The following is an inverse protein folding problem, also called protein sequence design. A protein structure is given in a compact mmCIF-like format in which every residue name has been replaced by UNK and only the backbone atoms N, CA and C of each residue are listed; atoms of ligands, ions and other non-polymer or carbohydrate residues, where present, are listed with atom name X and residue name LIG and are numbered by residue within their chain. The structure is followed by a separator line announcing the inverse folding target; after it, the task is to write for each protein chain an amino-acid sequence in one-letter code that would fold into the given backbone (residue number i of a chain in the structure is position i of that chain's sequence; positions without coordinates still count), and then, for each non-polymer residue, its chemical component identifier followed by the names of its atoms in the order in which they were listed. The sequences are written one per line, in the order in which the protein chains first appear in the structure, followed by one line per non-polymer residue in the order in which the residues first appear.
data_IF_113403298951
#
_entry.id   IF_113403298951
#
_cell.length_a   1.000
_cell.length_b   1.000
_cell.length_c   1.000
_cell.angle_alpha   90.00
_cell.angle_beta   90.00
_cell.angle_gamma   90.00
#
_symmetry.space_group_name_H-M   'P 1'
#
loop_
_entity.id
_entity.type
_entity.pdbx_description
1 polymer ?
#
# COMPACT_ATOMS: atom_id res chain seq x y z
N UNK A 1 26.84 51.36 -5.30
CA UNK A 1 25.97 50.46 -4.46
C UNK A 1 26.45 49.24 -5.25
N UNK A 2 27.14 47.87 -4.43
CA UNK A 2 27.63 46.95 -4.38
C UNK A 2 27.13 46.18 -5.76
N UNK A 3 27.27 45.42 -6.56
CA UNK A 3 26.50 44.71 -7.35
C UNK A 3 26.18 42.88 -6.89
N UNK A 4 25.13 42.70 -6.37
CA UNK A 4 25.41 41.79 -5.88
C UNK A 4 25.68 40.62 -6.75
N UNK A 5 26.60 39.41 -6.69
CA UNK A 5 26.58 38.79 -8.09
C UNK A 5 25.62 37.33 -8.19
N UNK A 6 25.58 37.30 -8.94
CA UNK A 6 23.76 36.78 -10.27
C UNK A 6 23.72 34.87 -9.27
N UNK A 7 24.63 34.32 -8.74
CA UNK A 7 24.43 33.35 -8.13
C UNK A 7 23.54 33.63 -6.75
N UNK A 8 23.86 34.88 -5.96
CA UNK A 8 23.19 35.18 -4.97
C UNK A 8 21.65 35.46 -5.47
N UNK A 9 21.44 35.27 -6.87
CA UNK A 9 20.06 35.35 -6.93
C UNK A 9 19.61 33.98 -7.50
N UNK A 10 20.85 32.72 -8.03
CA UNK A 10 20.04 31.65 -8.06
C UNK A 10 19.67 30.67 -6.74
N UNK A 11 20.32 31.21 -5.66
CA UNK A 11 20.21 30.74 -4.29
C UNK A 11 18.71 30.95 -3.71
N UNK A 12 18.28 32.03 -3.84
CA UNK A 12 16.45 32.31 -4.11
C UNK A 12 15.85 31.69 -4.46
N UNK A 13 15.71 31.20 -5.45
CA UNK A 13 15.20 29.66 -5.90
C UNK A 13 15.66 28.58 -5.84
N UNK A 14 15.33 28.64 -3.92
CA UNK A 14 14.77 27.50 -3.05
C UNK A 14 13.58 26.65 -3.91
N UNK A 15 13.84 25.51 -4.69
CA UNK A 15 12.50 25.30 -5.34
C UNK A 15 11.95 24.61 -4.38
N UNK A 16 10.84 25.48 -4.20
CA UNK A 16 9.71 24.55 -3.54
C UNK A 16 9.28 23.36 -3.65
N UNK A 17 9.93 22.56 -3.19
CA UNK A 17 9.93 21.28 -2.87
C UNK A 17 8.56 21.00 -2.25
N UNK A 18 7.57 20.11 -2.47
CA UNK A 18 6.46 19.80 -2.09
C UNK A 18 6.65 19.26 -0.54
N UNK A 19 6.37 19.79 0.43
CA UNK A 19 6.85 18.90 1.69
C UNK A 19 5.80 18.21 2.02
N UNK A 20 5.63 17.18 2.40
CA UNK A 20 4.69 16.13 2.47
C UNK A 20 4.30 15.72 4.32
N UNK A 21 5.08 16.73 5.19
CA UNK A 21 4.80 16.69 6.85
C UNK A 21 4.41 15.22 7.23
N UNK A 22 5.74 14.83 6.62
CA UNK A 22 5.45 13.43 7.45
C UNK A 22 6.79 12.91 8.23
N UNK A 23 8.03 14.06 8.42
CA UNK A 23 8.83 13.83 9.30
C UNK A 23 8.39 13.72 10.67
N UNK A 24 8.61 12.82 11.43
CA UNK A 24 8.47 12.28 13.09
C UNK A 24 7.54 11.52 13.10
N UNK A 25 6.18 11.15 12.14
CA UNK A 25 4.87 10.09 12.19
C UNK A 25 5.41 9.09 12.21
N UNK A 26 4.10 8.84 12.62
CA UNK A 26 4.55 6.74 12.64
C UNK A 26 4.06 6.15 12.01
N UNK A 27 4.01 5.53 11.25
CA UNK A 27 3.48 4.53 9.94
C UNK A 27 3.60 2.83 10.44
N UNK A 28 2.21 2.54 10.14
CA UNK A 28 2.36 0.98 10.21
C UNK A 28 1.94 0.24 8.70
N UNK A 29 2.77 -0.14 8.15
CA UNK A 29 2.46 -1.06 6.89
C UNK A 29 2.88 -2.31 7.28
N UNK A 30 1.15 -3.20 6.89
CA UNK A 30 1.16 -4.60 7.20
C UNK A 30 2.04 -5.10 5.86
N UNK A 31 2.44 -6.24 6.37
CA UNK A 31 3.39 -7.29 5.29
C UNK A 31 4.41 -6.39 4.51
N UNK A 32 4.85 -5.89 5.24
CA UNK A 32 6.05 -4.80 4.81
C UNK A 32 7.25 -5.29 4.42
N UNK A 33 7.49 -6.47 4.23
CA UNK A 33 8.88 -7.25 4.26
C UNK A 33 9.43 -7.27 2.72
N UNK A 34 8.40 -7.35 1.65
CA UNK A 34 8.44 -7.50 0.49
C UNK A 34 7.91 -6.47 -0.31
N UNK A 35 7.91 -6.78 -1.90
CA UNK A 35 6.71 -6.04 -2.74
C UNK A 35 6.57 -4.71 -2.08
N UNK A 36 5.02 -4.39 -2.71
CA UNK A 36 4.51 -3.15 -2.70
C UNK A 36 5.09 -2.67 -1.20
N UNK A 37 4.47 -3.67 -0.14
CA UNK A 37 4.46 -2.88 1.24
C UNK A 37 5.88 -2.49 1.61
N UNK A 38 7.01 -3.09 0.78
CA UNK A 38 8.37 -2.73 0.98
C UNK A 38 8.90 -1.41 0.38
N UNK A 39 8.01 -0.96 -0.32
CA UNK A 39 8.35 0.37 -1.16
C UNK A 39 7.71 1.23 -0.72
N UNK A 40 6.22 1.28 0.02
CA UNK A 40 5.88 2.00 0.58
C UNK A 40 6.56 2.14 1.89
N UNK A 41 7.61 1.10 2.66
CA UNK A 41 7.92 1.35 3.99
C UNK A 41 9.28 2.36 3.31
N UNK A 42 9.86 1.82 2.47
CA UNK A 42 11.02 2.69 1.72
C UNK A 42 11.09 4.08 1.29
N UNK A 43 9.57 4.57 1.06
CA UNK A 43 9.07 5.91 0.56
C UNK A 43 8.98 6.61 1.95
N UNK A 44 8.02 6.15 2.77
CA UNK A 44 7.70 6.81 3.88
C UNK A 44 9.10 7.06 4.59
N UNK A 45 9.79 6.12 4.91
CA UNK A 45 11.20 6.31 5.36
C UNK A 45 11.73 7.15 4.67
N UNK A 46 12.12 7.71 3.48
CA UNK A 46 12.64 8.41 2.52
C UNK A 46 11.79 9.88 3.00
N UNK A 47 11.27 9.97 3.31
CA UNK A 47 9.99 11.43 3.19
C UNK A 47 10.10 11.57 4.83
N UNK A 48 10.99 11.10 5.74
CA UNK A 48 10.96 11.31 7.15
C UNK A 48 9.98 10.96 7.96
N UNK A 49 9.16 9.59 7.96
CA UNK A 49 8.46 8.69 8.79
C UNK A 49 9.56 7.87 9.55
N UNK A 50 9.13 7.13 10.66
CA UNK A 50 9.26 6.06 11.47
C UNK A 50 8.36 5.17 10.87
N UNK A 51 8.62 3.67 10.63
CA UNK A 51 7.81 2.89 9.62
C UNK A 51 8.05 1.46 10.95
N UNK A 52 6.91 1.08 11.32
CA UNK A 52 6.55 0.15 11.70
C UNK A 52 6.57 -1.04 10.45
N UNK A 53 7.62 -2.32 10.10
CA UNK A 53 8.29 -3.24 9.57
C UNK A 53 7.36 -4.74 10.34
N UNK A 54 6.48 -4.76 9.70
CA UNK A 54 5.16 -5.90 9.74
C UNK A 54 5.45 -7.24 8.68
N UNK A 55 6.22 -7.95 9.55
CA UNK A 55 6.05 -9.50 8.63
C UNK A 55 5.90 -10.66 9.66
N UNK A 56 5.75 -12.04 9.24
CA UNK A 56 5.39 -13.36 10.30
C UNK A 56 6.59 -14.00 10.51
N UNK A 57 7.83 -13.58 9.87
CA UNK A 57 8.61 -14.56 9.82
C UNK A 57 9.81 -13.55 11.09
N UNK A 58 10.28 -13.40 12.02
CA UNK A 58 11.45 -12.70 12.58
C UNK A 58 12.64 -12.56 12.21
N UNK A 59 13.41 -13.86 11.67
CA UNK A 59 14.66 -13.07 11.17
C UNK A 59 14.49 -12.60 9.71
N UNK A 60 13.48 -12.32 9.08
CA UNK A 60 13.24 -11.64 7.86
C UNK A 60 13.02 -10.15 7.58
N UNK A 61 12.08 -10.10 8.91
CA UNK A 61 11.87 -8.54 9.38
C UNK A 61 12.42 -8.66 10.38
N UNK A 62 13.86 -8.96 11.11
CA UNK A 62 15.52 -7.93 11.41
C UNK A 62 16.07 -7.72 10.50
N UNK A 63 15.82 -8.60 9.44
CA UNK A 63 16.86 -8.14 8.34
C UNK A 63 16.52 -6.93 7.65
N UNK A 64 15.74 -6.67 7.44
CA UNK A 64 14.76 -6.03 6.42
C UNK A 64 14.72 -4.34 7.25
N UNK A 65 14.40 -4.71 8.88
CA UNK A 65 14.56 -3.36 9.53
C UNK A 65 16.16 -3.17 9.80
N UNK A 66 17.29 -3.70 9.99
CA UNK A 66 18.56 -3.55 10.14
C UNK A 66 18.88 -3.07 8.75
N UNK A 67 18.93 -2.94 7.60
CA UNK A 67 18.87 -2.73 6.72
C UNK A 67 17.85 -1.47 6.47
N UNK A 68 16.49 -1.23 6.63
CA UNK A 68 16.55 0.11 6.76
C UNK A 68 16.90 1.15 7.49
N UNK A 69 17.32 0.98 8.64
CA UNK A 69 18.47 1.58 9.51
C UNK A 69 19.52 1.80 9.60
N UNK A 70 20.31 1.11 8.89
CA UNK A 70 21.28 0.92 8.33
C UNK A 70 21.36 2.71 7.16
N UNK A 71 20.28 2.24 6.24
CA UNK A 71 20.32 3.21 4.85
C UNK A 71 19.65 4.80 5.49
N UNK A 72 18.83 4.60 6.56
CA UNK A 72 17.72 5.61 6.55
C UNK A 72 17.78 6.38 8.25
N UNK A 73 19.22 5.74 8.81
CA UNK A 73 19.40 5.87 10.04
C UNK A 73 18.83 5.33 11.10
N UNK A 74 19.49 5.10 12.31
CA UNK A 74 19.30 4.12 13.49
C UNK A 74 17.34 4.56 13.88
N UNK A 75 16.51 3.35 14.46
CA UNK A 75 15.50 3.64 15.06
C UNK A 75 14.32 4.07 14.17
N UNK A 76 14.45 4.08 13.13
CA UNK A 76 13.57 5.11 11.75
C UNK A 76 12.62 3.35 11.47
N UNK A 77 13.02 2.65 10.87
CA UNK A 77 12.11 1.20 10.88
C UNK A 77 12.43 0.13 12.18
N UNK A 78 11.43 0.51 12.92
CA UNK A 78 10.48 -0.69 13.70
C UNK A 78 9.98 -1.99 13.67
N UNK A 79 10.66 -2.84 14.16
CA UNK A 79 10.22 -4.56 14.04
C UNK A 79 8.74 -4.83 14.65
N UNK A 80 8.12 -5.19 13.95
CA UNK A 80 6.26 -5.83 14.29
C UNK A 80 6.27 -7.70 13.60
N UNK A 81 6.64 -8.22 14.17
CA UNK A 81 6.56 -9.91 13.97
C UNK A 81 5.00 -10.58 14.75
N UNK A 82 4.06 -10.34 13.45
CA UNK A 82 3.09 -10.81 13.96
C UNK A 82 2.55 -11.31 12.70
N UNK A 83 1.23 -12.13 12.78
CA UNK A 83 0.33 -12.58 11.11
C UNK A 83 -0.59 -11.79 11.98
N UNK A 84 -0.81 -10.69 10.39
CA UNK A 84 -2.51 -10.25 10.57
C UNK A 84 -3.36 -10.44 9.80
N UNK A 85 -3.14 -11.89 9.09
CA UNK A 85 -4.59 -12.90 7.93
C UNK A 85 -5.30 -13.78 9.63
N UNK A 86 -4.97 -13.65 11.41
CA UNK A 86 -5.69 -13.76 12.06
C UNK A 86 -5.93 -13.43 12.98
N UNK A 87 -7.16 -13.60 13.98
CA UNK A 87 -7.32 -13.09 14.72
C UNK A 87 -5.75 -13.26 16.29
N UNK A 88 -6.24 -11.49 16.07
CA UNK A 88 -5.14 -11.37 18.00
C UNK A 88 -3.33 -10.69 16.73
N UNK A 89 -3.60 -10.73 16.01
CA UNK A 89 -2.35 -10.52 15.11
C UNK A 89 -2.53 -8.62 15.54
N UNK A 90 -3.46 -7.95 15.60
CA UNK A 90 -3.52 -6.48 15.84
C UNK A 90 -3.46 -6.26 16.89
N UNK A 91 -3.84 -7.25 17.96
CA UNK A 91 -3.75 -7.29 19.28
C UNK A 91 -1.82 -7.12 19.80
N UNK A 92 -0.83 -7.83 19.01
CA UNK A 92 0.27 -8.12 19.04
C UNK A 92 0.53 -6.42 18.89
N UNK A 93 0.67 -5.93 17.54
CA UNK A 93 0.22 -4.69 17.01
C UNK A 93 0.70 -3.45 18.06
N UNK A 94 -1.03 -3.50 18.85
CA UNK A 94 -1.53 -2.66 19.75
C UNK A 94 -0.64 -2.43 21.32
N UNK A 95 0.13 -3.98 21.24
CA UNK A 95 0.56 -3.77 22.60
C UNK A 95 1.59 -3.61 22.47
N UNK A 96 2.67 -3.57 21.34
CA UNK A 96 3.75 -3.37 20.34
C UNK A 96 3.70 -1.46 19.90
N UNK A 97 2.68 -1.38 20.01
CA UNK A 97 2.64 0.01 19.34
C UNK A 97 1.17 0.37 19.62
N UNK A 98 0.91 1.60 20.83
CA UNK A 98 0.24 1.86 20.68
C UNK A 98 -0.96 2.85 20.32
N UNK A 99 -0.30 3.42 19.54
CA UNK A 99 -0.43 4.63 18.47
C UNK A 99 0.01 4.78 17.44
N UNK A 100 -0.41 5.12 16.26
CA UNK A 100 0.21 5.57 15.01
C UNK A 100 -0.23 6.52 14.29
N UNK A 101 -0.01 7.47 13.40
CA UNK A 101 -0.29 8.31 12.83
C UNK A 101 -0.76 7.94 12.01
N UNK A 102 -0.36 7.22 10.71
CA UNK A 102 -0.33 6.21 9.66
C UNK A 102 -0.55 5.12 9.55
N UNK A 103 -1.75 4.51 9.23
CA UNK A 103 -2.07 2.55 8.89
C UNK A 103 -2.04 2.74 7.56
N UNK A 104 -1.31 1.73 7.07
CA UNK A 104 -1.68 0.99 5.52
C UNK A 104 -1.60 -0.51 5.55
N UNK A 105 -3.29 -0.86 5.36
CA UNK A 105 -3.34 -2.14 5.31
C UNK A 105 -3.28 -2.35 3.87
N UNK A 106 -1.74 -2.83 3.41
CA UNK A 106 -1.21 -3.48 2.69
C UNK A 106 -1.26 -5.16 2.48
N UNK A 107 -1.27 -5.93 3.54
CA UNK A 107 -1.27 -7.20 3.61
C UNK A 107 -2.42 -7.70 2.60
N UNK A 108 -2.05 -8.46 1.86
CA UNK A 108 -3.22 -9.15 0.75
C UNK A 108 -2.65 -10.26 -0.01
N UNK A 109 -3.25 -11.46 -0.40
CA UNK A 109 -2.99 -12.46 -1.08
C UNK A 109 -3.87 -12.60 -2.34
N UNK A 110 -3.55 -13.08 -3.70
CA UNK A 110 -4.31 -13.47 -4.73
C UNK A 110 -4.39 -14.93 -4.88
N UNK A 111 -4.88 -15.36 -5.46
CA UNK A 111 -4.99 -17.02 -6.10
C UNK A 111 -6.02 -16.86 -7.61
N UNK A 112 -5.16 -17.84 -8.66
CA UNK A 112 -6.06 -17.54 -9.71
C UNK A 112 -6.76 -18.90 -9.25
N UNK A 113 -8.09 -19.57 -10.04
CA UNK A 113 -9.14 -20.20 -9.26
C UNK A 113 -10.38 -20.52 -10.69
N UNK A 114 -10.34 -21.89 -10.78
CA UNK A 114 -11.67 -21.56 -11.20
C UNK A 114 -13.01 -21.46 -9.91
N UNK A 115 -13.83 -20.60 -11.09
CA UNK A 115 -14.94 -20.54 -9.89
C UNK A 115 -15.80 -21.94 -8.96
N UNK A 116 -15.86 -22.67 -9.97
CA UNK A 116 -16.63 -24.05 -9.65
C UNK A 116 -15.53 -25.08 -8.69
N UNK A 117 -14.37 -24.84 -9.10
CA UNK A 117 -13.33 -25.88 -7.83
C UNK A 117 -12.87 -24.88 -7.08
N UNK A 118 -13.15 -23.23 -6.66
CA UNK A 118 -12.93 -22.77 -5.74
C UNK A 118 -14.28 -22.74 -3.95
N UNK A 119 -13.69 -23.64 -3.30
CA UNK A 119 -14.07 -24.30 -2.44
C UNK A 119 -14.50 -22.60 -1.50
N UNK A 120 -15.77 -23.27 0.06
CA UNK A 120 -15.63 -22.24 0.61
C UNK A 120 -14.39 -21.85 1.66
N UNK A 121 -13.63 -23.03 1.96
CA UNK A 121 -12.38 -22.72 2.79
C UNK A 121 -11.68 -21.79 1.60
N UNK A 122 -11.47 -21.62 0.57
CA UNK A 122 -10.47 -20.58 -0.26
C UNK A 122 -11.37 -19.24 0.03
N UNK A 123 -12.44 -19.16 0.00
CA UNK A 123 -13.25 -17.68 0.19
C UNK A 123 -12.72 -17.30 1.59
N UNK A 124 -12.86 -18.37 2.73
CA UNK A 124 -12.40 -17.60 3.88
C UNK A 124 -11.18 -17.14 4.25
N UNK A 125 -10.46 -18.00 3.52
CA UNK A 125 -8.84 -17.60 3.74
C UNK A 125 -8.46 -16.33 2.79
N UNK A 126 -9.24 -16.26 2.13
CA UNK A 126 -9.14 -15.00 1.03
C UNK A 126 -9.62 -13.72 2.06
N UNK A 127 -10.59 -13.95 2.61
CA UNK A 127 -11.49 -12.76 3.03
C UNK A 127 -10.80 -12.38 4.42
N UNK A 128 -10.55 -13.62 5.07
CA UNK A 128 -9.27 -13.51 6.58
C UNK A 128 -8.24 -12.60 5.94
N UNK A 129 -7.39 -13.03 5.19
CA UNK A 129 -5.90 -12.38 4.68
C UNK A 129 -6.72 -10.92 4.19
N UNK A 130 -7.42 -11.06 3.31
CA UNK A 130 -7.38 -9.63 2.40
C UNK A 130 -8.47 -8.36 3.24
N UNK A 131 -9.59 -8.73 3.61
CA UNK A 131 -10.24 -8.13 4.16
C UNK A 131 -10.46 -8.40 6.09
N UNK A 132 -10.54 -9.45 6.80
CA UNK A 132 -10.54 -8.98 8.09
C UNK A 132 -8.95 -8.63 8.90
N UNK A 133 -8.19 -8.81 8.06
CA UNK A 133 -6.81 -8.21 8.37
C UNK A 133 -6.79 -6.62 8.60
N UNK A 134 -7.62 -5.93 7.31
CA UNK A 134 -7.48 -4.20 7.36
C UNK A 134 -8.79 -3.77 8.30
N UNK A 135 -9.79 -4.47 8.65
CA UNK A 135 -11.09 -4.51 9.84
C UNK A 135 -10.25 -4.64 11.23
N UNK A 136 -9.83 -5.34 11.33
CA UNK A 136 -8.82 -5.72 12.90
C UNK A 136 -7.90 -4.64 12.86
N UNK A 137 -6.97 -3.55 11.95
CA UNK A 137 -6.52 -3.21 12.52
C UNK A 137 -6.41 -1.67 12.16
N UNK A 138 -7.90 -1.55 11.30
CA UNK A 138 -8.92 -0.61 11.17
C UNK A 138 -9.12 0.25 12.54
N UNK A 139 -10.12 -0.65 13.17
CA UNK A 139 -10.83 -0.91 14.46
C UNK A 139 -10.13 -0.96 15.58
N UNK A 140 -8.98 -1.25 15.52
CA UNK A 140 -7.55 -0.68 16.83
C UNK A 140 -7.19 0.61 16.78
N UNK A 141 -6.65 1.14 15.73
CA UNK A 141 -6.34 2.39 15.64
C UNK A 141 -7.04 3.67 15.33
N UNK A 142 -8.08 3.51 14.76
CA UNK A 142 -8.87 4.51 14.15
C UNK A 142 -9.30 5.17 15.17
N UNK A 143 -9.90 5.00 16.33
CA UNK A 143 -10.72 5.13 17.46
C UNK A 143 -9.77 6.07 18.09
N UNK A 144 -8.26 6.02 18.50
CA UNK A 144 -8.09 6.55 19.11
C UNK A 144 -7.31 7.96 17.96
N UNK A 145 -7.12 7.84 16.44
CA UNK A 145 -7.18 8.82 15.51
C UNK A 145 -8.17 9.47 15.70
N UNK A 146 -9.60 9.10 15.73
CA UNK A 146 -10.48 10.21 15.59
C UNK A 146 -10.74 11.36 16.97
N UNK A 147 -10.46 10.37 17.91
CA UNK A 147 -10.47 11.11 19.59
C UNK A 147 -9.40 12.24 19.32
N UNK A 148 -8.12 12.18 18.79
CA UNK A 148 -6.90 13.07 18.85
C UNK A 148 -7.13 14.06 17.50
N UNK A 149 -8.44 13.68 16.69
CA UNK A 149 -8.98 14.36 15.35
C UNK A 149 -7.78 14.28 14.14
N UNK A 150 -6.94 13.53 14.45
CA UNK A 150 -5.96 13.02 13.36
C UNK A 150 -5.34 11.75 12.92
N UNK A 151 -5.22 11.22 12.00
CA UNK A 151 -4.49 10.41 11.13
C UNK A 151 -5.22 9.95 9.71
N UNK A 152 -4.32 8.99 9.03
CA UNK A 152 -4.50 8.35 8.08
C UNK A 152 -4.62 7.12 8.05
N UNK A 153 -5.39 6.12 7.19
CA UNK A 153 -5.81 5.19 7.16
C UNK A 153 -5.78 5.06 5.30
N UNK A 154 -4.85 3.83 4.73
CA UNK A 154 -5.17 3.55 3.31
C UNK A 154 -5.27 2.10 3.51
N UNK A 155 -6.09 1.79 2.41
CA UNK A 155 -6.36 0.45 2.17
C UNK A 155 -5.77 -0.07 0.76
N UNK A 156 -4.98 -0.99 0.83
CA UNK A 156 -4.71 -1.55 -0.70
C UNK A 156 -5.27 -2.18 -1.19
N UNK A 157 -6.28 -1.96 -2.03
CA UNK A 157 -7.32 -2.74 -2.88
C UNK A 157 -6.80 -3.37 -4.41
N UNK A 158 -7.26 -3.17 -5.43
CA UNK A 158 -6.61 -3.62 -6.59
C UNK A 158 -7.55 -3.23 -8.08
N UNK A 159 -7.19 -2.83 -9.31
CA UNK A 159 -8.35 -2.44 -10.05
C UNK A 159 -9.49 -3.80 -10.64
N UNK A 160 -8.94 -4.88 -10.23
CA UNK A 160 -9.85 -6.19 -9.78
C UNK A 160 -11.24 -5.92 -9.03
N UNK A 161 -11.21 -5.06 -7.83
CA UNK A 161 -12.36 -4.75 -7.64
C UNK A 161 -13.34 -3.94 -8.38
N UNK A 162 -13.26 -3.00 -9.17
CA UNK A 162 -13.86 -2.21 -10.45
C UNK A 162 -14.19 -2.91 -11.47
N UNK A 163 -13.14 -4.10 -12.05
CA UNK A 163 -12.86 -4.98 -12.86
C UNK A 163 -12.99 -6.34 -13.09
N UNK A 164 -13.78 -7.01 -12.00
CA UNK A 164 -13.82 -8.51 -11.63
C UNK A 164 -13.11 -9.24 -12.90
N UNK A 165 -12.27 -10.25 -12.54
CA UNK A 165 -11.94 -11.54 -13.34
C UNK A 165 -12.90 -12.88 -12.70
N UNK A 166 -13.48 -13.67 -13.50
CA UNK A 166 -13.74 -15.16 -13.39
C UNK A 166 -12.62 -15.81 -12.72
N UNK A 167 -11.08 -15.61 -13.29
CA UNK A 167 -10.40 -16.58 -12.39
C UNK A 167 -10.06 -16.34 -11.72
N UNK A 168 -11.08 -14.87 -11.05
CA UNK A 168 -10.08 -14.42 -9.53
C UNK A 168 -11.25 -13.73 -8.78
N UNK A 169 -12.35 -14.52 -8.80
CA UNK A 169 -14.06 -14.22 -8.22
C UNK A 169 -13.66 -13.76 -6.86
N UNK A 170 -13.55 -14.66 -6.02
CA UNK A 170 -12.91 -14.58 -4.31
C UNK A 170 -12.06 -13.29 -4.04
N UNK A 171 -10.81 -13.20 -4.86
CA UNK A 171 -9.98 -12.65 -4.95
C UNK A 171 -10.36 -11.17 -5.13
N UNK A 172 -11.36 -10.70 -6.49
CA UNK A 172 -12.10 -9.51 -6.82
C UNK A 172 -13.22 -9.06 -6.15
N UNK A 173 -13.85 -9.93 -4.93
CA UNK A 173 -14.86 -9.87 -4.05
C UNK A 173 -13.83 -9.36 -2.66
N UNK A 174 -13.10 -9.82 -2.42
CA UNK A 174 -12.32 -9.30 -1.38
C UNK A 174 -11.92 -7.86 -1.34
N UNK A 175 -11.40 -7.60 -2.52
CA UNK A 175 -11.14 -6.04 -2.97
C UNK A 175 -11.96 -5.25 -3.12
N UNK A 176 -13.44 -5.95 -3.73
CA UNK A 176 -14.14 -4.62 -3.70
C UNK A 176 -14.68 -4.31 -2.36
N UNK A 177 -14.85 -5.27 -1.31
CA UNK A 177 -15.69 -5.62 -0.47
C UNK A 177 -14.31 -4.42 0.43
N UNK A 178 -13.09 -4.47 0.11
CA UNK A 178 -12.29 -3.27 1.01
C UNK A 178 -12.49 -1.97 0.59
N UNK A 179 -12.76 -1.77 -0.67
CA UNK A 179 -13.58 -0.41 -1.03
C UNK A 179 -15.27 0.40 -0.52
N UNK A 180 -15.66 -0.77 -0.36
CA UNK A 180 -16.78 -0.46 0.73
C UNK A 180 -16.67 -0.08 1.77
N UNK A 181 -16.01 -1.20 2.60
CA UNK A 181 -15.53 -0.69 4.14
C UNK A 181 -14.43 0.63 4.13
N UNK A 182 -13.75 0.93 3.61
CA UNK A 182 -12.62 2.05 3.51
C UNK A 182 -13.71 3.29 3.26
N UNK A 183 -14.73 3.36 2.26
CA UNK A 183 -15.48 4.43 2.26
C UNK A 183 -16.43 4.60 3.29
N UNK A 184 -16.84 3.32 3.90
CA UNK A 184 -17.73 3.56 5.00
C UNK A 184 -17.23 3.81 6.63
N UNK A 185 -15.70 4.00 6.42
CA UNK A 185 -15.07 4.18 7.89
C UNK A 185 -14.82 5.90 7.93
N UNK A 186 -14.70 6.31 6.33
CA UNK A 186 -14.69 7.37 6.20
C UNK A 186 -15.61 7.91 6.16
N UNK A 187 -16.52 7.86 6.51
CA UNK A 187 -18.37 8.41 7.20
C UNK A 187 -18.20 9.03 8.93
N UNK A 188 -17.27 8.10 9.41
CA UNK A 188 -17.28 8.42 10.50
C UNK A 188 -16.25 9.89 11.08
N UNK A 189 -14.96 9.95 9.86
CA UNK A 189 -13.87 11.03 10.12
C UNK A 189 -14.91 12.31 10.02
N UNK A 190 -16.06 12.28 9.73
CA UNK A 190 -16.92 14.00 9.73
C UNK A 190 -16.39 14.56 10.92
N UNK A 191 -15.89 16.29 10.41
CA UNK A 191 -15.72 16.76 11.79
C UNK A 191 -13.76 16.92 11.88
N UNK A 192 -13.30 15.78 12.08
CA UNK A 192 -11.92 15.67 11.95
C UNK A 192 -11.13 15.54 10.92
N UNK A 193 -9.25 15.98 11.33
CA UNK A 193 -8.66 15.78 10.24
C UNK A 193 -8.18 14.57 9.77
N UNK A 194 -8.94 13.44 9.88
CA UNK A 194 -8.19 11.95 9.93
C UNK A 194 -9.41 11.48 8.00
N UNK A 195 -8.62 10.80 7.26
CA UNK A 195 -8.71 10.45 5.98
C UNK A 195 -9.19 8.89 6.08
N UNK A 196 -9.85 8.63 5.21
CA UNK A 196 -9.17 6.54 5.14
C UNK A 196 -9.89 6.81 3.55
N UNK A 197 -8.86 6.09 2.68
CA UNK A 197 -8.99 6.13 0.93
C UNK A 197 -8.09 4.69 1.10
N UNK A 198 -8.48 4.30 -0.27
CA UNK A 198 -8.20 3.05 -0.99
C UNK A 198 -7.31 3.43 -2.36
N UNK A 199 -6.28 2.92 -2.22
CA UNK A 199 -5.68 2.50 -3.87
C UNK A 199 -5.65 1.61 -4.43
N UNK A 200 -5.88 1.72 -5.67
CA UNK A 200 -6.17 0.25 -6.50
C UNK A 200 -4.78 0.24 -7.58
N UNK A 201 -3.54 -0.04 -7.33
CA UNK A 201 -3.01 -0.82 -7.72
C UNK A 201 -3.34 -1.43 -9.53
N UNK A 202 -2.56 -1.55 -10.35
CA UNK A 202 -2.55 -2.87 -11.54
C UNK A 202 -1.24 -3.96 -10.98
N UNK A 203 -1.64 -4.53 -11.94
CA UNK A 203 -0.41 -5.51 -11.94
C UNK A 203 1.05 -5.20 -11.63
N UNK A 204 1.67 -5.22 -10.31
CA UNK A 204 2.47 -4.74 -10.31
C UNK A 204 4.05 -5.49 -10.25
N UNK A 205 4.83 -4.91 -10.31
CA UNK A 205 6.39 -6.03 -11.12
C UNK A 205 7.11 -6.26 -9.56
N UNK A 206 6.27 -7.00 -8.63
CA UNK A 206 6.88 -7.72 -7.19
C UNK A 206 7.30 -8.99 -7.73
N UNK A 207 8.71 -9.69 -6.93
CA UNK A 207 8.99 -11.02 -6.93
C UNK A 207 8.52 -11.79 -7.15
N UNK A 208 7.35 -11.88 -6.81
CA UNK A 208 6.32 -13.21 -6.85
C UNK A 208 5.59 -13.19 -8.11
N UNK A 209 5.11 -11.86 -8.64
CA UNK A 209 4.30 -12.15 -9.93
C UNK A 209 5.48 -12.06 -11.12
N UNK A 210 6.74 -11.38 -10.98
CA UNK A 210 8.38 -11.31 -11.82
C UNK A 210 8.35 -13.22 -12.13
N UNK A 211 8.95 -13.72 -11.02
CA UNK A 211 9.18 -15.21 -11.35
C UNK A 211 7.52 -15.98 -11.64
N UNK A 212 6.33 -15.96 -11.15
CA UNK A 212 5.39 -16.47 -11.96
C UNK A 212 5.32 -15.81 -13.50
N UNK A 213 5.85 -15.08 -14.26
CA UNK A 213 5.63 -14.72 -15.35
C UNK A 213 6.67 -15.44 -16.17
N UNK A 214 7.82 -15.49 -15.66
CA UNK A 214 8.95 -16.18 -16.03
C UNK A 214 8.72 -17.22 -16.15
N UNK A 215 8.12 -18.36 -15.05
CA UNK A 215 7.81 -19.83 -15.02
C UNK A 215 6.54 -19.98 -15.76
N UNK A 216 5.98 -19.28 -16.27
CA UNK A 216 4.90 -19.54 -17.68
C UNK A 216 5.78 -19.42 -18.96
N UNK A 217 6.51 -18.74 -19.14
CA UNK A 217 6.97 -18.00 -20.27
C UNK A 217 8.83 -19.07 -20.53
N UNK A 218 9.08 -19.64 -20.26
CA UNK A 218 10.95 -20.37 -19.85
C UNK A 218 11.44 -19.89 -21.09
N UNK A 219 10.82 -20.09 -21.91
CA UNK A 219 11.66 -19.52 -23.32
C UNK A 219 12.05 -18.40 -24.04
N UNK A 220 11.07 -17.43 -23.46
CA UNK A 220 11.44 -16.00 -23.42
C UNK A 220 11.98 -15.22 -22.16
N UNK A 221 12.71 -13.79 -22.98
CA UNK A 221 13.57 -12.89 -22.05
C UNK A 221 12.22 -12.55 -21.21
N UNK A 222 12.25 -11.80 -20.16
CA UNK A 222 11.40 -11.60 -19.07
C UNK A 222 10.56 -10.12 -19.64
N UNK A 223 11.63 -9.27 -20.60
CA UNK A 223 10.77 -7.93 -21.31
C UNK A 223 9.82 -9.11 -22.31
N UNK A 224 10.20 -9.87 -22.85
CA UNK A 224 8.85 -10.76 -23.76
C UNK A 224 8.14 -11.25 -23.25
N UNK A 225 8.10 -12.41 -22.07
CA UNK A 225 7.11 -12.75 -21.67
C UNK A 225 6.31 -11.31 -20.69
N UNK A 226 7.01 -10.16 -19.75
CA UNK A 226 6.13 -9.20 -19.40
C UNK A 226 5.39 -8.88 -20.66
N UNK A 227 5.50 -8.22 -21.67
CA UNK A 227 5.04 -7.98 -22.77
C UNK A 227 3.64 -8.92 -23.51
N UNK A 228 4.17 -10.04 -23.34
CA UNK A 228 3.13 -11.70 -23.38
C UNK A 228 1.93 -11.01 -22.32
N UNK A 229 2.28 -11.28 -21.28
CA UNK A 229 1.73 -11.01 -19.97
C UNK A 229 0.62 -10.16 -20.06
N UNK A 230 1.07 -8.73 -20.37
CA UNK A 230 0.46 -7.52 -20.46
C UNK A 230 -0.90 -7.64 -21.57
N UNK A 231 -0.47 -7.92 -22.64
CA UNK A 231 -1.15 -8.23 -24.05
C UNK A 231 -2.50 -9.00 -24.03
N UNK A 232 -2.16 -10.29 -23.06
CA UNK A 232 -3.44 -11.77 -22.89
C UNK A 232 -4.04 -11.29 -21.72
N UNK A 233 -3.73 -10.18 -20.49
CA UNK A 233 -4.22 -10.45 -19.34
C UNK A 233 -4.31 -8.89 -19.33
N UNK A 234 -3.88 -7.83 -19.66
CA UNK A 234 -4.60 -6.42 -19.25
C UNK A 234 -4.04 -5.65 -20.58
N UNK A 235 -5.12 -6.44 -21.80
CA UNK A 235 -5.24 -5.44 -23.17
C UNK A 235 -5.56 -4.33 -22.84
N UNK A 236 -6.12 -3.45 -21.98
CA UNK A 236 -7.05 -2.46 -21.76
C UNK A 236 -5.92 -1.53 -21.16
N UNK A 237 -5.09 -1.68 -20.54
CA UNK A 237 -3.88 -1.21 -20.34
C UNK A 237 -3.13 -0.34 -21.08
N UNK A 238 -3.01 1.36 -20.77
CA UNK A 238 -2.74 2.24 -21.23
C UNK A 238 -1.22 2.68 -21.45
N UNK A 239 -0.83 2.37 -20.24
CA UNK A 239 0.62 2.07 -20.12
C UNK A 239 1.41 0.73 -20.94
N UNK A 240 0.33 -0.19 -21.02
CA UNK A 240 1.42 -1.53 -21.67
C UNK A 240 2.33 -1.64 -21.08
N UNK A 241 2.71 -2.07 -19.55
CA UNK A 241 3.46 -2.01 -18.75
C UNK A 241 3.18 -3.01 -17.58
N UNK A 242 3.78 -3.73 -16.28
CA UNK A 242 3.59 -3.46 -15.17
C UNK A 242 3.99 -2.63 -14.19
N UNK A 243 3.53 -1.90 -13.31
CA UNK A 243 3.81 -0.80 -12.40
C UNK A 243 4.99 -1.37 -11.73
N UNK A 244 5.86 -0.27 -11.28
CA UNK A 244 7.00 -0.27 -10.33
C UNK A 244 6.40 -0.02 -9.06
N UNK A 245 6.77 -1.13 -8.41
CA UNK A 245 6.03 -1.39 -6.30
C UNK A 245 6.12 0.63 -6.11
N UNK A 246 7.25 1.15 -6.42
CA UNK A 246 7.45 2.62 -6.23
C UNK A 246 6.63 3.19 -6.83
N UNK A 247 6.47 3.30 -8.21
CA UNK A 247 4.57 4.72 -8.40
C UNK A 247 3.58 4.04 -7.64
N UNK A 248 3.23 2.67 -6.78
CA UNK A 248 2.22 2.43 -6.20
C UNK A 248 2.67 3.30 -5.00
N UNK A 249 3.87 3.14 -4.28
CA UNK A 249 4.17 3.93 -2.99
C UNK A 249 3.97 4.91 -3.09
N UNK A 250 4.41 5.84 -4.40
CA UNK A 250 4.62 7.51 -4.42
C UNK A 250 2.89 7.68 -3.89
N UNK A 251 2.01 6.99 -4.70
CA UNK A 251 0.35 7.43 -4.55
C UNK A 251 0.30 7.22 -3.19
N UNK A 252 0.54 6.03 -2.02
CA UNK A 252 0.08 6.10 -1.16
C UNK A 252 1.05 6.82 0.15
N UNK A 253 1.87 7.52 -0.44
CA UNK A 253 2.87 8.60 0.20
C UNK A 253 2.40 9.63 0.81
N UNK A 254 1.78 9.85 -0.57
CA UNK A 254 0.87 11.20 -1.16
C UNK A 254 -0.19 11.42 -0.35
N UNK A 255 -0.93 9.91 -0.31
CA UNK A 255 -2.22 10.30 0.76
C UNK A 255 -1.79 9.96 2.02
N UNK A 256 -1.33 9.72 2.34
CA UNK A 256 -0.31 9.88 4.02
C UNK A 256 -0.12 10.77 4.34
N UNK A 257 0.03 11.99 3.20
CA UNK A 257 0.39 13.48 3.64
C UNK A 257 -0.38 14.14 3.64
N UNK A 258 -0.09 15.31 4.52
CA UNK A 258 -0.71 16.47 4.80
C UNK A 258 -1.84 17.42 3.51
N UNK A 259 -0.63 17.14 2.98
CA UNK A 259 -1.15 17.98 1.18
C UNK A 259 -2.40 16.72 0.38
N UNK A 260 -2.28 15.94 0.90
CA UNK A 260 -3.71 14.83 0.80
C UNK A 260 -5.13 15.08 1.44
N UNK A 261 -4.79 16.22 2.45
CA UNK A 261 -5.95 16.53 3.18
C UNK A 261 -7.51 16.57 2.95
N UNK A 262 -7.25 16.82 1.76
CA UNK A 262 -8.92 16.60 1.08
C UNK A 262 -9.47 15.78 0.48
N UNK A 263 -8.55 14.87 0.09
CA UNK A 263 -8.87 13.30 -0.03
C UNK A 263 -9.34 12.39 0.87
N UNK A 264 -10.43 12.29 1.12
CA UNK A 264 -11.41 11.50 1.89
C UNK A 264 -12.59 10.61 1.21
N UNK A 265 -12.16 9.30 1.61
CA UNK A 265 -13.30 8.16 1.41
C UNK A 265 -12.52 8.07 0.03
N UNK A 266 -11.92 8.15 -0.80
CA UNK A 266 -11.60 8.34 -2.01
C UNK A 266 -11.00 6.71 -2.40
N UNK A 267 -11.16 6.34 -3.98
CA UNK A 267 -10.81 4.92 -4.55
C UNK A 267 -9.85 5.11 -5.28
N UNK A 268 -8.54 5.25 -5.11
CA UNK A 268 -7.44 6.43 -5.95
C UNK A 268 -6.98 5.45 -6.81
N UNK A 269 -7.37 5.03 -8.33
CA UNK A 269 -6.27 4.30 -9.02
C UNK A 269 -5.11 4.77 -9.39
N UNK A 270 -4.07 3.77 -9.73
CA UNK A 270 -3.02 3.82 -9.51
C UNK A 270 -2.57 2.15 -10.68
N UNK A 271 -3.51 1.80 -11.79
CA UNK A 271 -3.71 1.06 -12.21
C UNK A 271 -3.11 1.10 -13.92
N UNK A 272 -2.63 2.30 -14.27
CA UNK A 272 -2.17 2.20 -15.75
C UNK A 272 -3.12 2.43 -16.62
N UNK A 273 -4.13 2.54 -16.68
CA UNK A 273 -5.45 3.21 -17.54
C UNK A 273 -6.37 1.79 -17.96
N UNK A 274 -6.27 0.64 -16.63
CA UNK A 274 -6.91 -0.51 -17.01
C UNK A 274 -8.39 -0.56 -17.11
N UNK A 275 -8.35 0.45 -15.75
CA UNK A 275 -10.28 0.60 -15.80
C UNK A 275 -10.80 1.36 -16.40
N UNK A 276 -11.84 1.26 -17.45
CA UNK A 276 -12.34 2.09 -18.67
C UNK A 276 -13.68 2.70 -18.10
N UNK A 277 -13.90 3.16 -16.76
CA UNK A 277 -14.71 3.97 -16.11
C UNK A 277 -14.25 5.11 -16.10
N UNK A 278 -15.10 6.22 -15.94
CA UNK A 278 -14.16 7.37 -15.71
C UNK A 278 -14.57 7.99 -14.47
N UNK A 279 -15.07 7.43 -13.51
CA UNK A 279 -15.22 7.24 -12.33
C UNK A 279 -14.99 5.89 -11.34
#
# INVERSE_FOLDING_TARGET
MPYLPIWAFIEQRVRKIMDLKLNGKLALVSASTSGIGHAIATQLLQEGAKVIINGRNSEVVGTVVAAFNQRFGAGRALPLVADMSVAGGELVAKNAYPDIDILVNNLGTYQLSDFFATTDADWQQMFDTNVWSGVRLARTYMQAMLERGHGRVIFLSSEVALTPMASMAHYSASKATQLSISRSLAELTKGTAVTVNSVLPGPTETESLKAFIESVNPDLSYAQAEQKFMAENRPLSLIHRLAKPAEVANVVTFLASEQAALINGAAIRAEGGTVQTIA
#
